data_IF_935789621117
#
_entry.id   IF_935789621117
#
_cell.length_a   1.000
_cell.length_b   1.000
_cell.length_c   1.000
_cell.angle_alpha   90.00
_cell.angle_beta   90.00
_cell.angle_gamma   90.00
#
_symmetry.space_group_name_H-M   'P 1'
#
loop_
_entity.id
_entity.type
_entity.pdbx_description
1 polymer ?
#
# COMPACT_ATOMS: atom_id res chain seq x y z
N UNK A 1 -11.68 11.68 -3.05
CA UNK A 1 -10.76 10.46 -2.94
C UNK A 1 -10.81 9.61 -1.78
N UNK A 2 -10.85 10.33 -0.49
CA UNK A 2 -10.85 9.50 1.15
C UNK A 2 -12.09 8.88 0.72
N UNK A 3 -13.57 9.21 -0.03
CA UNK A 3 -14.50 8.80 0.34
C UNK A 3 -14.53 7.16 -0.58
N UNK A 4 -13.95 7.82 -2.03
CA UNK A 4 -13.69 6.15 -2.99
C UNK A 4 -13.08 5.01 -2.12
N UNK A 5 -11.98 5.24 -1.55
CA UNK A 5 -11.04 4.58 -0.99
C UNK A 5 -11.98 4.06 0.34
N UNK A 6 -12.41 4.51 0.77
CA UNK A 6 -13.37 3.86 2.19
C UNK A 6 -13.91 2.95 1.66
N UNK A 7 -14.83 3.09 0.27
CA UNK A 7 -15.80 2.44 -0.44
C UNK A 7 -15.67 1.43 -1.00
N UNK A 8 -14.24 1.37 -1.38
CA UNK A 8 -13.52 -0.10 -2.11
C UNK A 8 -13.37 -0.89 -0.62
N UNK A 9 -12.71 0.11 0.42
CA UNK A 9 -12.12 -0.94 1.77
C UNK A 9 -13.18 -1.82 2.34
N UNK A 10 -14.55 -1.08 2.34
CA UNK A 10 -15.88 -2.05 2.61
C UNK A 10 -16.35 -2.69 2.08
N UNK A 11 -16.29 -2.41 0.70
CA UNK A 11 -16.15 -3.56 -0.55
C UNK A 11 -15.98 -4.98 -0.46
N UNK A 12 -14.67 -4.75 -0.12
CA UNK A 12 -13.62 -5.40 -0.40
C UNK A 12 -13.04 -6.66 0.93
N UNK A 13 -13.39 -5.93 2.36
CA UNK A 13 -12.56 -5.62 3.26
C UNK A 13 -13.76 -6.54 4.28
N UNK A 14 -15.51 -6.39 4.25
CA UNK A 14 -16.17 -6.47 5.35
C UNK A 14 -16.32 -7.63 5.87
N UNK A 15 -15.90 -8.44 4.61
CA UNK A 15 -16.13 -9.88 5.13
C UNK A 15 -15.36 -10.46 4.76
N UNK A 16 -13.85 -9.51 4.61
CA UNK A 16 -12.34 -10.69 4.39
C UNK A 16 -11.53 -9.57 5.28
N UNK A 17 -10.93 -10.92 5.86
CA UNK A 17 -10.06 -10.25 7.07
C UNK A 17 -8.54 -9.56 6.71
N UNK A 18 -8.48 -8.27 6.32
CA UNK A 18 -7.10 -7.99 6.17
C UNK A 18 -5.87 -8.51 6.80
N UNK A 19 -4.79 -9.33 6.49
CA UNK A 19 -4.14 -9.97 6.43
C UNK A 19 -2.70 -9.39 6.93
N UNK A 20 -2.06 -9.04 7.95
CA UNK A 20 -0.50 -8.78 8.26
C UNK A 20 0.50 -8.79 7.54
N UNK A 21 0.40 -10.25 7.11
CA UNK A 21 1.27 -10.51 6.13
C UNK A 21 1.22 -10.23 4.64
N UNK A 22 -0.03 -9.45 4.08
CA UNK A 22 0.06 -8.81 3.16
C UNK A 22 0.95 -7.57 3.13
N UNK A 23 1.31 -6.98 4.69
CA UNK A 23 1.48 -5.51 4.75
C UNK A 23 3.41 -5.86 4.62
N UNK A 24 3.54 -7.18 5.42
CA UNK A 24 4.47 -7.60 5.42
C UNK A 24 5.49 -7.89 4.05
N UNK A 25 4.42 -8.30 3.42
CA UNK A 25 5.43 -8.61 1.78
C UNK A 25 4.97 -7.68 1.14
N UNK A 26 4.12 -6.51 0.85
CA UNK A 26 4.68 -5.44 0.38
C UNK A 26 5.69 -4.25 0.96
N UNK A 27 5.88 -4.22 1.83
CA UNK A 27 7.28 -3.56 2.72
C UNK A 27 8.61 -4.12 2.59
N UNK A 28 8.45 -5.87 2.73
CA UNK A 28 9.70 -6.51 2.12
C UNK A 28 10.03 -6.35 0.99
N UNK A 29 9.32 -6.40 -0.57
CA UNK A 29 9.34 -6.09 -1.32
C UNK A 29 9.31 -4.37 -1.32
N UNK A 30 9.01 -3.33 -1.54
CA UNK A 30 9.62 -1.98 -1.21
C UNK A 30 11.00 -2.10 -1.09
N UNK A 31 11.40 -2.57 0.38
CA UNK A 31 12.84 -2.46 1.05
C UNK A 31 13.98 -3.40 -0.08
N UNK A 32 13.63 -4.34 -0.56
CA UNK A 32 14.43 -5.32 -1.45
C UNK A 32 15.21 -4.09 -2.53
N UNK A 33 13.72 -3.53 -3.08
CA UNK A 33 13.67 -2.88 -4.54
C UNK A 33 14.16 -1.72 -4.03
N UNK A 34 14.48 -0.96 -3.04
CA UNK A 34 14.96 0.34 -2.24
C UNK A 34 16.62 0.23 -2.14
N UNK A 35 17.12 -1.15 -1.74
CA UNK A 35 18.12 -1.21 -1.73
C UNK A 35 18.77 -2.09 -2.68
N UNK A 36 18.49 -2.78 -3.63
CA UNK A 36 19.11 -3.04 -5.05
C UNK A 36 19.14 -1.68 -5.87
N UNK A 37 18.10 -1.37 -6.11
CA UNK A 37 18.26 0.64 -6.92
C UNK A 37 19.30 1.28 -6.59
N UNK A 38 18.92 1.37 -5.42
CA UNK A 38 19.81 2.46 -4.02
C UNK A 38 21.55 1.88 -4.17
N UNK A 39 21.83 0.55 -3.96
CA UNK A 39 23.44 0.15 -4.22
C UNK A 39 23.73 0.34 -5.59
N UNK A 40 22.68 0.13 -6.55
CA UNK A 40 23.36 0.31 -8.36
C UNK A 40 23.50 1.71 -8.48
N UNK A 41 22.76 2.56 -7.69
CA UNK A 41 23.03 4.17 -8.03
C UNK A 41 24.55 4.48 -7.46
N UNK A 42 24.46 3.77 -6.41
CA UNK A 42 25.89 4.16 -5.11
C UNK A 42 27.21 3.56 -6.01
N UNK A 43 26.62 2.64 -6.94
CA UNK A 43 28.04 1.84 -7.84
C UNK A 43 28.28 2.51 -8.98
N UNK A 44 27.50 3.56 -9.41
CA UNK A 44 27.80 4.80 -10.46
C UNK A 44 26.95 3.73 -11.56
N UNK A 45 25.86 3.12 -11.62
CA UNK A 45 24.73 2.99 -12.66
C UNK A 45 24.07 4.55 -13.12
N UNK A 46 23.67 4.91 -14.00
CA UNK A 46 22.97 5.97 -14.80
C UNK A 46 21.62 5.41 -15.27
N UNK A 47 20.59 5.68 -14.47
CA UNK A 47 19.18 4.83 -15.12
C UNK A 47 19.00 5.53 -16.36
N UNK A 48 18.48 4.99 -17.40
CA UNK A 48 17.66 5.81 -18.27
C UNK A 48 16.37 5.46 -17.64
N UNK A 49 15.30 6.95 -18.63
CA UNK A 49 14.62 7.98 -17.55
C UNK A 49 13.60 6.50 -17.61
N UNK A 50 13.59 5.81 -18.79
CA UNK A 50 12.35 4.55 -18.75
C UNK A 50 12.94 3.58 -17.54
N UNK A 51 13.97 3.31 -17.52
CA UNK A 51 14.59 2.52 -15.78
C UNK A 51 14.24 3.09 -15.29
N UNK A 52 14.80 4.32 -14.64
CA UNK A 52 14.07 5.45 -13.69
C UNK A 52 12.63 5.13 -13.25
N UNK A 53 11.61 5.24 -14.10
CA UNK A 53 10.84 5.43 -14.35
C UNK A 53 9.81 3.87 -13.62
N UNK A 54 10.22 2.83 -14.49
CA UNK A 54 10.55 1.24 -14.00
C UNK A 54 10.68 1.29 -12.72
N UNK A 55 11.82 1.57 -12.00
CA UNK A 55 12.09 1.90 -10.54
C UNK A 55 11.23 2.51 -9.54
N UNK A 56 11.19 3.56 -9.98
CA UNK A 56 9.82 4.00 -9.09
C UNK A 56 8.74 3.20 -9.11
N UNK A 57 7.94 2.99 -9.92
CA UNK A 57 6.91 2.08 -9.92
C UNK A 57 6.85 0.99 -9.09
N UNK A 58 8.22 0.22 -9.22
CA UNK A 58 8.63 -0.65 -8.57
C UNK A 58 8.81 -1.00 -7.33
N UNK A 59 9.33 0.15 -6.74
CA UNK A 59 9.53 0.41 -5.06
C UNK A 59 8.12 1.45 -4.87
N UNK A 60 7.44 2.67 -5.42
CA UNK A 60 6.29 3.24 -4.99
C UNK A 60 5.09 2.44 -4.95
N UNK A 61 4.90 1.52 -5.60
CA UNK A 61 3.62 0.69 -5.63
C UNK A 61 3.30 0.28 -4.64
N UNK A 62 4.35 -1.21 -4.68
CA UNK A 62 3.91 -1.82 -3.57
C UNK A 62 4.53 -1.22 -1.80
N UNK A 63 4.71 0.07 -1.77
CA UNK A 63 5.01 1.00 -0.63
C UNK A 63 3.56 1.86 -0.61
N UNK A 64 2.54 2.20 -1.53
CA UNK A 64 1.17 2.78 -1.55
C UNK A 64 0.55 1.65 -1.20
N UNK A 65 0.53 0.69 -1.97
CA UNK A 65 -0.29 -0.67 -1.37
C UNK A 65 0.01 -1.04 -0.06
N UNK A 66 1.06 -1.12 0.41
CA UNK A 66 1.13 -1.44 2.43
C UNK A 66 0.56 -0.48 2.88
N UNK A 67 0.86 0.93 3.04
CA UNK A 67 0.11 2.03 3.41
C UNK A 67 -0.93 1.46 3.59
N UNK A 68 -1.58 1.68 2.65
CA UNK A 68 -3.25 1.81 1.78
C UNK A 68 -4.06 0.39 2.77
N UNK A 69 -3.19 -1.21 2.47
CA UNK A 69 -3.96 -1.69 3.20
C UNK A 69 -3.53 -2.07 4.82
N UNK A 70 -2.62 -1.25 5.51
CA UNK A 70 -1.81 -0.97 6.81
C UNK A 70 -3.40 -0.50 7.70
N UNK A 71 -3.51 0.52 6.63
CA UNK A 71 -4.72 1.69 7.21
C UNK A 71 -5.89 0.56 7.12
N UNK A 72 -6.57 0.12 5.80
CA UNK A 72 -7.88 -1.04 5.87
C UNK A 72 -7.59 -1.55 7.31
N UNK A 73 -6.43 -2.44 7.66
CA UNK A 73 -6.49 -3.38 8.74
C UNK A 73 -6.78 -2.92 10.32
N UNK A 74 -5.95 -1.85 10.43
CA UNK A 74 -5.53 -0.96 11.52
C UNK A 74 -7.63 -0.32 11.81
N UNK A 75 -8.26 -0.03 10.92
CA UNK A 75 -9.26 0.50 10.55
C UNK A 75 -10.64 -0.76 11.20
N UNK A 76 -10.18 -2.11 10.25
CA UNK A 76 -10.77 -2.95 10.78
C UNK A 76 -10.44 -3.69 12.30
N UNK A 77 -10.07 -3.39 12.42
CA UNK A 77 -9.35 -4.02 13.71
C UNK A 77 -10.02 -3.08 15.07
N UNK A 78 -10.61 -2.28 14.72
CA UNK A 78 -11.70 -1.46 15.99
C UNK A 78 -12.75 -2.24 16.03
N UNK A 79 -13.55 -2.71 15.39
CA UNK A 79 -14.75 -2.83 15.56
C UNK A 79 -15.45 -4.04 14.57
N UNK A 80 -16.18 -4.89 14.45
CA UNK A 80 -16.89 -5.49 13.10
C UNK A 80 -17.25 -5.10 12.52
N UNK A 81 -17.94 -3.63 12.33
CA UNK A 81 -18.66 -2.43 11.57
C UNK A 81 -17.71 -1.46 11.43
N UNK A 82 -16.51 -1.24 11.52
CA UNK A 82 -15.70 0.27 11.97
C UNK A 82 -15.75 0.50 10.03
N UNK A 83 -15.18 -0.52 8.82
CA UNK A 83 -15.14 -0.10 8.01
C UNK A 83 -16.78 0.58 7.18
N UNK A 84 -17.69 -0.16 7.43
CA UNK A 84 -19.12 0.56 7.55
C UNK A 84 -19.43 1.89 7.86
N UNK A 85 -18.81 2.61 9.36
CA UNK A 85 -19.09 3.52 9.64
C UNK A 85 -17.80 4.22 8.94
N UNK A 86 -16.98 4.15 9.00
CA UNK A 86 -15.68 4.56 8.18
C UNK A 86 -16.39 5.27 6.80
N UNK A 87 -17.18 4.56 6.23
CA UNK A 87 -17.61 4.53 4.92
C UNK A 87 -18.52 5.24 4.76
N UNK A 88 -19.62 5.43 5.81
CA UNK A 88 -20.68 6.85 6.18
C UNK A 88 -20.33 8.04 6.45
N UNK A 89 -18.90 7.58 7.55
CA UNK A 89 -18.74 9.11 8.08
C UNK A 89 -17.92 10.26 7.01
N UNK A 90 -17.21 9.35 5.79
CA UNK A 90 -16.17 9.94 4.69
C UNK A 90 -17.15 10.33 3.96
N UNK A 91 -18.54 9.90 3.29
CA UNK A 91 -19.40 10.19 2.54
C UNK A 91 -20.04 11.18 3.09
N UNK A 92 -20.28 12.02 4.23
CA UNK A 92 -20.64 13.18 4.88
C UNK A 92 -20.09 14.42 4.59
#
# INVERSE_FOLDING_TARGET
MKAAFWRFAHSRYQGRKPMLLTDIAAFMWFGFFVLVYGSAIIAGWLPSVIEAAVGILLIGGPLLIGILHRRIRIEAAKAPDALYRKRIETNR
#
